data_IF_075172111250
#
_entry.id   IF_075172111250
#
_cell.length_a   1.000
_cell.length_b   1.000
_cell.length_c   1.000
_cell.angle_alpha   90.00
_cell.angle_beta   90.00
_cell.angle_gamma   90.00
#
_symmetry.space_group_name_H-M   'P 1'
#
loop_
_entity.id
_entity.type
_entity.pdbx_description
1 polymer ?
#
# COMPACT_ATOMS: atom_id res chain seq x y z
N UNK A 1 26.89 -7.37 8.06
CA UNK A 1 25.77 -6.52 8.06
C UNK A 1 24.91 -6.90 7.12
N UNK A 2 23.63 -6.96 8.31
CA UNK A 2 22.35 -7.43 7.63
C UNK A 2 22.20 -7.29 5.67
N UNK A 3 22.44 -6.08 5.51
CA UNK A 3 22.13 -5.67 3.74
C UNK A 3 23.19 -6.74 2.82
N UNK A 4 24.71 -7.21 3.91
CA UNK A 4 25.49 -7.92 2.82
C UNK A 4 24.82 -9.13 2.49
N UNK A 5 23.74 -9.60 2.83
CA UNK A 5 23.48 -10.95 2.54
C UNK A 5 22.56 -10.86 1.18
N UNK A 6 22.67 -11.62 0.70
CA UNK A 6 22.32 -11.33 -0.86
C UNK A 6 20.41 -11.44 -0.94
N UNK A 7 19.86 -11.95 -0.14
CA UNK A 7 18.77 -12.69 -0.17
C UNK A 7 17.91 -11.36 0.95
N UNK A 8 18.68 -10.73 1.92
CA UNK A 8 18.27 -9.15 1.95
C UNK A 8 18.39 -8.14 0.89
N UNK A 9 19.60 -8.39 0.21
CA UNK A 9 19.23 -7.06 -1.04
C UNK A 9 18.26 -7.36 -1.84
N UNK A 10 17.94 -8.41 -2.12
CA UNK A 10 16.82 -8.59 -3.03
C UNK A 10 15.38 -8.45 -2.47
N UNK A 11 15.07 -8.65 -0.88
CA UNK A 11 13.92 -8.43 -0.43
C UNK A 11 14.17 -6.67 -0.01
N UNK A 12 15.41 -5.83 -0.47
CA UNK A 12 14.98 -4.56 -0.15
C UNK A 12 14.85 -4.13 -1.23
N UNK A 13 15.45 -4.66 -2.51
CA UNK A 13 15.01 -4.24 -3.37
C UNK A 13 13.69 -4.14 -4.06
N UNK A 14 12.77 -5.05 -3.44
CA UNK A 14 11.37 -5.47 -3.72
C UNK A 14 10.28 -4.65 -2.49
N UNK A 15 10.90 -4.06 -1.58
CA UNK A 15 10.84 -3.14 -0.78
C UNK A 15 10.19 -1.97 -1.68
N UNK A 16 11.95 -1.09 -1.94
CA UNK A 16 11.88 0.10 -2.58
C UNK A 16 10.28 -0.35 -3.99
N UNK A 17 10.75 -1.10 -4.77
CA UNK A 17 9.74 -0.95 -5.81
C UNK A 17 8.89 -1.44 -5.72
N UNK A 18 8.30 -1.82 -4.35
CA UNK A 18 6.57 -1.61 -4.22
C UNK A 18 6.42 -0.16 -3.75
N UNK A 19 7.48 0.24 -2.82
CA UNK A 19 7.13 1.87 -2.08
C UNK A 19 7.30 2.99 -3.33
N UNK A 20 7.95 2.97 -4.79
CA UNK A 20 8.46 3.79 -5.55
C UNK A 20 7.05 3.38 -6.80
N UNK A 21 6.01 2.51 -7.24
CA UNK A 21 5.16 2.16 -7.69
C UNK A 21 4.43 2.93 -6.43
N UNK A 22 3.70 2.48 -5.63
CA UNK A 22 2.79 3.37 -4.52
C UNK A 22 2.66 4.75 -4.62
N UNK A 23 4.09 5.36 -4.44
CA UNK A 23 4.16 6.59 -4.57
C UNK A 23 4.09 7.47 -5.31
N UNK A 24 4.63 6.78 -6.86
CA UNK A 24 3.91 7.02 -8.50
C UNK A 24 2.68 7.25 -8.73
N UNK A 25 2.39 6.43 -7.93
CA UNK A 25 -0.08 6.05 -8.37
C UNK A 25 -0.18 7.54 -7.39
N UNK A 26 0.65 7.55 -6.06
CA UNK A 26 0.02 8.28 -5.31
C UNK A 26 -0.52 9.77 -5.94
N UNK A 27 0.86 10.19 -6.12
CA UNK A 27 1.23 11.58 -6.90
C UNK A 27 0.54 11.57 -8.35
N UNK A 28 0.82 10.90 -9.17
CA UNK A 28 -0.54 11.00 -10.19
C UNK A 28 -1.60 11.40 -10.21
N UNK A 29 -2.30 10.52 -8.86
CA UNK A 29 -4.00 10.51 -9.08
C UNK A 29 -3.82 11.78 -8.38
N UNK A 30 -2.81 12.40 -7.50
CA UNK A 30 -3.56 13.36 -6.73
C UNK A 30 -3.29 14.84 -7.50
N UNK A 31 -2.44 14.83 -8.66
CA UNK A 31 -1.70 15.79 -9.51
C UNK A 31 -3.27 16.11 -10.26
N UNK A 32 -3.52 15.06 -10.98
CA UNK A 32 -4.91 14.74 -11.87
C UNK A 32 -5.92 14.90 -11.33
N UNK A 33 -6.34 14.92 -9.93
CA UNK A 33 -7.37 15.44 -9.06
C UNK A 33 -7.35 17.05 -8.81
N UNK A 34 -5.92 17.70 -8.45
CA UNK A 34 -5.58 18.98 -8.17
C UNK A 34 -5.90 19.63 -9.41
N UNK A 35 -5.23 19.30 -10.58
CA UNK A 35 -5.93 20.06 -11.99
C UNK A 35 -7.07 20.40 -12.20
N UNK A 36 -8.36 19.37 -11.44
CA UNK A 36 -9.63 19.30 -12.00
C UNK A 36 -9.91 18.58 -13.33
N UNK A 37 -8.84 17.75 -13.41
CA UNK A 37 -9.48 16.76 -14.57
C UNK A 37 -10.69 15.98 -13.97
N UNK A 38 -11.85 16.02 -14.89
CA UNK A 38 -13.32 15.19 -14.23
C UNK A 38 -12.87 13.65 -14.75
N UNK A 39 -12.72 13.08 -13.19
CA UNK A 39 -12.92 11.54 -12.79
C UNK A 39 -14.44 11.38 -12.94
N UNK A 40 -15.50 12.57 -12.86
CA UNK A 40 -16.96 12.42 -12.43
C UNK A 40 -17.22 11.39 -11.26
N UNK A 41 -18.07 9.92 -12.04
CA UNK A 41 -18.61 9.63 -11.36
C UNK A 41 -17.59 8.34 -10.73
N UNK A 42 -16.38 8.31 -11.88
CA UNK A 42 -15.23 7.58 -11.70
C UNK A 42 -14.34 8.03 -9.80
N UNK A 43 -14.50 9.15 -9.42
CA UNK A 43 -13.62 9.68 -8.27
C UNK A 43 -13.37 9.20 -7.27
N UNK A 44 -14.54 8.54 -6.43
CA UNK A 44 -14.48 7.80 -5.43
C UNK A 44 -13.95 6.15 -5.53
N UNK A 45 -14.59 6.15 -6.73
CA UNK A 45 -13.95 4.57 -6.83
C UNK A 45 -12.23 4.52 -7.53
N UNK A 46 -11.71 5.68 -8.25
CA UNK A 46 -10.52 5.73 -8.44
C UNK A 46 -9.76 5.77 -6.99
N UNK A 47 -9.97 6.95 -6.25
CA UNK A 47 -9.47 6.99 -4.68
C UNK A 47 -9.57 5.93 -3.74
N UNK A 48 -10.64 4.77 -3.70
CA UNK A 48 -10.60 4.01 -3.19
C UNK A 48 -9.61 2.30 -3.50
N UNK A 49 -9.79 2.31 -4.92
CA UNK A 49 -8.94 1.66 -5.81
C UNK A 49 -7.46 2.03 -5.46
N UNK A 50 -7.08 3.13 -5.21
CA UNK A 50 -5.63 3.58 -5.22
C UNK A 50 -5.55 3.09 -3.73
N UNK A 51 -6.04 3.60 -2.69
CA UNK A 51 -6.26 3.39 -1.48
C UNK A 51 -6.24 1.56 -0.92
N UNK A 52 -6.92 1.12 -1.46
CA UNK A 52 -7.02 -0.57 -1.51
C UNK A 52 -5.76 -0.92 -2.14
N UNK A 53 -5.63 -0.81 -2.86
CA UNK A 53 -3.68 -0.87 -3.49
C UNK A 53 -2.29 -0.35 -2.82
N UNK A 54 -2.80 0.67 -2.34
CA UNK A 54 -1.59 0.81 -1.47
C UNK A 54 -1.46 0.03 -0.07
N UNK A 55 -2.40 0.00 0.52
CA UNK A 55 -2.68 -0.88 2.09
C UNK A 55 -2.43 -2.34 1.72
N UNK A 56 -2.44 -2.73 0.51
CA UNK A 56 -2.02 -4.25 0.28
C UNK A 56 -0.31 -4.00 0.35
N UNK A 57 0.02 -3.24 -0.64
CA UNK A 57 1.49 -3.04 -0.60
C UNK A 57 2.36 -2.63 0.65
N UNK A 58 1.48 -1.92 0.83
CA UNK A 58 2.38 -1.61 2.29
C UNK A 58 2.60 -2.52 3.66
N UNK A 59 1.41 -3.44 3.50
CA UNK A 59 1.63 -4.39 4.07
C UNK A 59 2.57 -5.45 4.10
N UNK A 60 2.83 -5.63 2.85
CA UNK A 60 3.67 -6.36 1.97
C UNK A 60 4.84 -5.75 2.35
N UNK A 61 5.58 -4.55 2.15
CA UNK A 61 6.85 -3.83 2.31
C UNK A 61 6.79 -3.95 4.12
N UNK A 62 5.96 -3.99 5.08
CA UNK A 62 5.93 -4.54 6.38
C UNK A 62 6.71 -5.94 6.88
N UNK A 63 5.52 -6.72 6.23
CA UNK A 63 6.06 -7.87 6.59
C UNK A 63 7.38 -7.88 5.67
N UNK A 64 8.39 -7.77 4.87
CA UNK A 64 9.07 -7.87 4.35
C UNK A 64 10.32 -7.17 5.12
N UNK A 65 10.25 -6.10 5.68
CA UNK A 65 10.70 -5.36 6.93
C UNK A 65 10.80 -6.44 8.28
N UNK A 66 9.77 -6.48 8.69
CA UNK A 66 9.90 -7.59 9.93
C UNK A 66 10.32 -8.85 9.80
N UNK A 67 10.68 -9.65 8.53
CA UNK A 67 11.77 -10.35 8.36
C UNK A 67 12.64 -10.51 8.41
N UNK A 68 13.17 -8.83 7.93
CA UNK A 68 14.68 -8.23 7.40
C UNK A 68 15.04 -8.28 9.54
N UNK A 69 14.41 -8.01 9.77
CA UNK A 69 14.87 -7.48 11.72
C UNK A 69 14.47 -8.40 12.36
N UNK A 70 13.98 -10.01 11.37
CA UNK A 70 13.80 -10.72 12.67
C UNK A 70 12.85 -10.96 13.70
N UNK A 71 13.70 -10.78 14.78
CA UNK A 71 13.01 -11.40 16.26
C UNK A 71 12.59 -9.79 16.83
N UNK A 72 13.64 -8.53 16.97
CA UNK A 72 13.60 -7.62 17.03
C UNK A 72 12.75 -6.89 16.45
N UNK A 73 12.04 -7.15 15.33
CA UNK A 73 10.64 -6.45 14.55
C UNK A 73 9.46 -6.88 15.64
N UNK A 74 9.46 -7.54 16.73
CA UNK A 74 8.35 -7.67 17.50
C UNK A 74 8.42 -7.40 18.76
N UNK A 75 9.23 -6.43 19.32
CA UNK A 75 9.64 -5.95 20.45
C UNK A 75 9.14 -4.67 20.50
N UNK A 76 7.91 -4.56 21.48
CA UNK A 76 6.94 -2.83 21.35
C UNK A 76 8.09 -1.77 21.16
N UNK A 77 9.05 -1.79 21.56
CA UNK A 77 10.20 -0.85 21.45
C UNK A 77 10.86 -0.63 20.66
N UNK A 78 10.28 -1.62 19.01
CA UNK A 78 11.03 -1.16 18.20
C UNK A 78 10.25 -0.80 16.99
N UNK A 79 10.58 0.63 16.24
CA UNK A 79 9.90 1.17 15.72
C UNK A 79 9.28 0.25 14.54
N UNK A 80 9.95 -0.62 14.19
CA UNK A 80 9.00 -1.95 12.60
C UNK A 80 7.75 -2.36 13.74
N UNK A 81 7.88 -2.74 14.20
CA UNK A 81 6.23 -3.44 15.36
C UNK A 81 5.32 -1.95 15.46
N UNK A 82 5.60 -1.19 16.03
CA UNK A 82 4.30 -0.29 15.35
C UNK A 82 4.18 0.37 14.32
N UNK A 83 5.29 0.58 13.21
CA UNK A 83 4.90 0.56 11.87
C UNK A 83 3.76 -0.51 11.13
N UNK A 84 4.68 -1.80 11.73
CA UNK A 84 3.50 -2.68 10.67
C UNK A 84 2.33 -2.46 11.73
N UNK A 85 1.45 -2.41 12.52
CA UNK A 85 0.75 -1.90 13.48
C UNK A 85 -0.25 -1.41 12.89
N UNK A 86 0.52 -0.10 12.58
CA UNK A 86 0.25 1.02 11.77
C UNK A 86 -0.92 0.43 10.42
N UNK A 87 0.53 -0.05 9.67
CA UNK A 87 0.02 -0.26 8.21
C UNK A 87 -0.88 -1.58 7.94
N UNK A 88 -1.24 -1.81 9.00
CA UNK A 88 -2.48 -3.23 9.21
C UNK A 88 -3.99 -2.27 9.54
N UNK A 89 -3.63 -1.49 10.34
CA UNK A 89 -5.07 -0.86 10.42
C UNK A 89 -5.48 0.04 9.09
N UNK A 90 -4.82 0.21 8.02
CA UNK A 90 -5.13 0.84 6.94
C UNK A 90 -6.15 -0.10 6.01
N UNK A 91 -6.19 -1.05 6.24
CA UNK A 91 -7.20 -1.81 5.45
C UNK A 91 -8.30 -2.05 6.29
N UNK A 92 -8.71 -1.22 7.85
CA UNK A 92 -9.87 -1.31 8.06
C UNK A 92 -10.24 -0.09 8.08
N UNK A 93 -9.82 1.19 7.24
CA UNK A 93 -10.73 2.55 7.26
C UNK A 93 -11.51 2.01 5.70
N UNK A 94 -12.35 3.30 5.57
CA UNK A 94 -13.42 3.33 4.57
C UNK A 94 -14.17 1.91 4.34
N UNK A 95 -13.66 1.92 2.98
CA UNK A 95 -14.70 0.20 2.15
C UNK A 95 -13.84 -0.30 2.44
N UNK A 96 -14.16 -1.97 2.72
CA UNK A 96 -13.52 -2.71 2.59
C UNK A 96 -13.06 -3.32 1.40
N UNK A 97 -12.17 -4.03 1.00
CA UNK A 97 -11.57 -4.92 -0.05
C UNK A 97 -12.95 -4.79 -1.12
N UNK A 98 -13.54 -6.14 -0.49
CA UNK A 98 -14.52 -6.81 -1.60
C UNK A 98 -15.46 -5.73 -2.06
N UNK A 99 -15.56 -4.92 -1.22
CA UNK A 99 -16.77 -3.29 -1.17
C UNK A 99 -16.11 -3.10 -2.56
N UNK A 100 -14.65 -2.48 -2.33
CA UNK A 100 -14.35 -1.68 -3.43
C UNK A 100 -14.35 -2.56 -4.78
N UNK A 101 -13.73 -3.42 -5.07
CA UNK A 101 -13.74 -4.59 -5.64
C UNK A 101 -14.85 -5.07 -6.44
N UNK A 102 -16.22 -4.84 -5.78
CA UNK A 102 -17.30 -5.20 -6.58
C UNK A 102 -18.04 -3.80 -7.29
N UNK A 103 -17.77 -2.59 -6.45
CA UNK A 103 -17.66 -1.43 -7.11
C UNK A 103 -16.64 -0.81 -8.48
N UNK A 104 -15.84 -1.47 -8.47
CA UNK A 104 -15.07 -0.81 -9.67
C UNK A 104 -15.56 -2.22 -10.91
N UNK A 105 -15.79 -3.48 -10.26
CA UNK A 105 -16.51 -4.54 -11.22
C UNK A 105 -17.80 -3.71 -11.98
N UNK A 106 -18.91 -3.35 -10.92
CA UNK A 106 -19.84 -2.66 -11.54
C UNK A 106 -19.84 -1.60 -12.15
N UNK A 107 -19.04 -0.52 -12.29
CA UNK A 107 -18.66 0.55 -12.56
C UNK A 107 -18.39 0.01 -14.23
N UNK A 108 -17.10 -1.05 -14.27
CA UNK A 108 -16.63 -0.87 -15.63
C UNK A 108 -17.62 -1.93 -16.38
N UNK A 109 -18.34 -3.25 -16.00
CA UNK A 109 -18.72 -3.73 -16.23
C UNK A 109 -20.41 -3.24 -16.99
N UNK A 110 -20.82 -2.23 -15.84
CA UNK A 110 -22.13 -1.82 -16.46
C UNK A 110 -23.55 -2.49 -15.74
N UNK A 111 -23.29 -3.16 -14.12
CA UNK A 111 -24.03 -3.78 -13.68
C UNK A 111 -24.38 -2.94 -12.24
#
# INVERSE_FOLDING_TARGET
>A
RVGDLAWNRFALGEMYNRLEACRTLLYTTAREISEQRPYGERQVPTVEMLRTYMAEEMLAVGNIATRIAGGLGYLKSNFLERAFRDLRSAQLHSLKRDEVLEMIAAMELGF
#
